data_IF_966816799702
#
_entry.id   IF_966816799702
#
_cell.length_a   1.000
_cell.length_b   1.000
_cell.length_c   1.000
_cell.angle_alpha   90.00
_cell.angle_beta   90.00
_cell.angle_gamma   90.00
#
_symmetry.space_group_name_H-M   'P 1'
#
loop_
_entity.id
_entity.type
_entity.pdbx_description
1 polymer ?
#
# COMPACT_ATOMS: atom_id res chain seq x y z
N UNK A 1 12.68 8.36 -12.56
CA UNK A 1 11.83 8.53 -13.28
C UNK A 1 12.07 7.24 -14.77
N UNK A 2 13.28 7.08 -14.62
CA UNK A 2 13.33 6.24 -15.83
C UNK A 2 13.19 4.69 -15.55
N UNK A 3 13.61 4.59 -13.97
CA UNK A 3 13.40 2.77 -13.51
C UNK A 3 12.05 2.86 -13.51
N UNK A 4 10.91 3.31 -13.67
CA UNK A 4 9.47 3.15 -13.44
C UNK A 4 9.18 2.20 -15.15
N UNK A 5 9.91 3.69 -15.82
CA UNK A 5 9.31 3.47 -17.73
C UNK A 5 10.16 2.42 -18.12
N UNK A 6 11.29 1.69 -17.34
CA UNK A 6 12.06 0.95 -18.36
C UNK A 6 11.68 -0.58 -17.74
N UNK A 7 11.02 -0.44 -15.88
CA UNK A 7 11.04 -1.74 -15.17
C UNK A 7 9.30 -2.20 -15.35
N UNK A 8 8.40 -1.21 -15.60
CA UNK A 8 7.06 -1.72 -15.88
C UNK A 8 6.50 -3.04 -17.07
N UNK A 9 6.30 -4.10 -15.93
CA UNK A 9 5.91 -5.05 -17.06
C UNK A 9 4.28 -5.75 -17.10
N UNK A 10 3.85 -5.87 -18.08
CA UNK A 10 2.39 -6.61 -17.80
C UNK A 10 2.35 -7.95 -18.13
N UNK A 11 1.75 -8.86 -16.73
CA UNK A 11 2.20 -10.01 -16.86
C UNK A 11 1.10 -10.74 -17.57
N UNK A 12 -0.19 -9.74 -18.68
CA UNK A 12 -1.42 -10.34 -19.21
C UNK A 12 -2.77 -10.15 -17.63
N UNK A 13 -2.21 -9.88 -16.37
CA UNK A 13 -3.29 -9.90 -15.75
C UNK A 13 -3.27 -8.28 -14.98
N UNK A 14 -1.95 -8.25 -14.35
CA UNK A 14 -1.63 -6.74 -13.71
C UNK A 14 -0.23 -6.21 -14.02
N UNK A 15 -0.21 -5.12 -13.77
CA UNK A 15 1.26 -4.52 -14.21
C UNK A 15 2.12 -4.66 -13.01
N UNK A 16 2.98 -5.04 -13.44
CA UNK A 16 4.59 -5.33 -12.14
C UNK A 16 5.27 -4.66 -12.43
N UNK A 17 5.62 -3.72 -11.09
CA UNK A 17 6.72 -2.20 -11.45
C UNK A 17 7.68 -2.54 -10.37
N UNK A 18 8.83 -2.07 -10.38
CA UNK A 18 9.85 -2.04 -9.43
C UNK A 18 9.60 -0.32 -8.76
N UNK A 19 9.69 -0.34 -7.08
CA UNK A 19 9.83 0.48 -6.54
C UNK A 19 11.13 1.65 -7.11
N UNK A 20 10.61 2.60 -7.29
CA UNK A 20 11.92 4.22 -7.71
C UNK A 20 12.25 3.88 -6.33
N UNK A 21 13.50 3.00 -5.86
CA UNK A 21 14.48 3.79 -4.69
C UNK A 21 15.30 4.70 -5.18
N UNK A 22 15.41 6.10 -4.47
CA UNK A 22 16.64 6.63 -4.16
C UNK A 22 17.87 6.71 -4.09
N UNK A 23 18.10 5.42 -3.24
CA UNK A 23 19.41 5.08 -2.30
C UNK A 23 19.50 3.77 -2.25
N UNK A 24 20.39 3.09 -1.97
CA UNK A 24 20.58 1.76 -1.82
C UNK A 24 19.55 1.19 -0.43
N UNK A 25 18.41 0.35 -1.12
CA UNK A 25 17.31 0.15 -0.44
C UNK A 25 17.61 -0.88 0.87
N UNK A 26 19.13 -1.13 0.71
CA UNK A 26 20.05 -1.95 1.84
C UNK A 26 20.14 -0.98 3.03
N UNK A 27 20.50 0.22 2.80
CA UNK A 27 20.16 1.13 4.40
C UNK A 27 18.37 1.42 4.88
N UNK A 28 17.43 0.72 4.43
CA UNK A 28 16.16 0.56 5.03
C UNK A 28 16.65 -0.59 6.46
N UNK A 29 16.47 -0.16 7.98
CA UNK A 29 16.64 -0.97 9.00
C UNK A 29 15.33 -1.57 9.22
N UNK A 30 15.61 -3.01 10.08
CA UNK A 30 14.80 -2.87 10.84
C UNK A 30 13.87 -2.61 10.95
N UNK A 31 12.44 -2.48 10.99
CA UNK A 31 11.42 -1.71 12.09
C UNK A 31 10.21 -2.48 12.68
N UNK A 32 10.24 -3.81 12.45
CA UNK A 32 10.05 -4.93 13.52
C UNK A 32 8.95 -4.38 14.83
N UNK A 33 9.96 -3.87 15.28
CA UNK A 33 9.27 -3.58 16.58
C UNK A 33 8.80 -2.42 16.93
N UNK A 34 8.81 -1.46 16.35
CA UNK A 34 7.43 -0.49 16.04
C UNK A 34 6.37 -1.35 15.13
N UNK A 35 6.49 -2.04 14.20
CA UNK A 35 5.18 -2.54 13.52
C UNK A 35 4.57 -3.76 14.50
N UNK A 36 5.16 -4.35 14.99
CA UNK A 36 4.69 -5.27 16.17
C UNK A 36 3.94 -4.23 17.31
N UNK A 37 4.59 -3.57 17.61
CA UNK A 37 3.96 -2.43 18.65
C UNK A 37 2.53 -2.18 18.41
N UNK A 38 2.49 -1.55 17.02
CA UNK A 38 1.30 -0.61 16.22
C UNK A 38 0.30 -2.13 16.25
N UNK A 39 0.87 -3.26 15.75
CA UNK A 39 -0.04 -4.69 15.46
C UNK A 39 -0.97 -4.93 17.03
N UNK A 40 0.42 -4.61 18.22
CA UNK A 40 -0.37 -4.97 19.19
C UNK A 40 -2.01 -4.26 19.74
N UNK A 41 -1.38 -2.72 19.34
CA UNK A 41 -2.36 -1.76 19.95
C UNK A 41 -3.95 -2.43 18.91
N UNK A 42 -3.20 -2.30 17.58
CA UNK A 42 -4.20 -2.63 16.83
C UNK A 42 -5.73 -4.09 16.99
N UNK A 43 -4.25 -4.77 17.67
CA UNK A 43 -5.30 -6.60 18.42
C UNK A 43 -6.01 -6.03 19.26
N UNK A 44 -5.86 -5.57 20.16
CA UNK A 44 -6.41 -5.03 21.12
C UNK A 44 -7.70 -4.49 21.05
N UNK A 45 -7.20 -3.47 20.20
CA UNK A 45 -8.79 -2.68 19.64
C UNK A 45 -9.87 -4.09 18.88
N UNK A 46 -9.31 -4.59 18.08
CA UNK A 46 -10.13 -5.66 17.08
C UNK A 46 -11.19 -6.53 18.43
N UNK A 47 -9.88 -7.03 19.37
CA UNK A 47 -10.98 -8.07 20.52
C UNK A 47 -11.75 -6.92 21.47
N UNK A 48 -11.90 -5.31 21.17
CA UNK A 48 -13.14 -5.39 21.81
C UNK A 48 -14.13 -4.71 21.01
N UNK A 49 -13.62 -4.96 19.60
CA UNK A 49 -14.85 -4.23 18.62
C UNK A 49 -15.33 -5.91 17.54
N UNK A 50 -16.17 -6.43 18.11
CA UNK A 50 -16.33 -7.74 16.97
C UNK A 50 -17.05 -7.39 15.51
N UNK A 51 -17.32 -6.37 15.84
CA UNK A 51 -18.15 -5.78 14.35
C UNK A 51 -16.52 -5.17 13.36
N UNK A 52 -15.41 -4.57 14.09
CA UNK A 52 -14.02 -4.02 13.02
C UNK A 52 -13.62 -4.99 13.35
N UNK A 53 -13.59 -6.22 14.00
CA UNK A 53 -12.86 -7.46 13.78
C UNK A 53 -12.99 -8.14 12.74
N UNK A 54 -14.70 -8.08 12.33
CA UNK A 54 -15.37 -8.87 11.15
C UNK A 54 -14.53 -8.23 10.08
N UNK A 55 -14.80 -7.07 9.79
CA UNK A 55 -14.64 -6.24 8.43
C UNK A 55 -13.16 -6.20 8.24
N UNK A 56 -12.28 -6.03 9.56
CA UNK A 56 -11.00 -6.34 9.56
C UNK A 56 -10.61 -7.50 8.54
N UNK A 57 -10.81 -8.76 9.17
CA UNK A 57 -10.46 -10.00 8.83
C UNK A 57 -11.30 -10.23 7.08
N UNK A 58 -12.04 -9.95 6.87
CA UNK A 58 -13.04 -9.83 5.67
C UNK A 58 -12.47 -9.10 4.35
N UNK A 59 -11.37 -7.92 5.03
CA UNK A 59 -10.49 -6.78 3.65
C UNK A 59 -9.21 -7.86 3.55
N UNK A 60 -8.95 -8.70 4.94
CA UNK A 60 -7.69 -9.35 4.65
C UNK A 60 -7.69 -10.35 3.61
N UNK A 61 -8.96 -11.06 3.80
CA UNK A 61 -9.11 -12.18 3.37
C UNK A 61 -9.70 -12.12 2.09
N UNK A 62 -10.21 -11.02 1.33
CA UNK A 62 -10.09 -10.32 0.43
C UNK A 62 -9.04 -10.08 -0.47
N UNK A 63 -8.15 -9.73 -0.10
CA UNK A 63 -6.87 -9.10 -0.76
C UNK A 63 -5.91 -10.67 -0.20
N UNK A 64 -6.06 -11.84 -0.20
CA UNK A 64 -5.93 -13.24 0.00
C UNK A 64 -6.21 -13.49 -1.46
N UNK A 65 -7.75 -13.30 -1.32
CA UNK A 65 -8.33 -14.05 -2.26
C UNK A 65 -8.39 -13.61 -3.97
N UNK A 66 -7.62 -11.95 -3.89
CA UNK A 66 -7.47 -11.46 -5.11
C UNK A 66 -5.79 -11.66 -5.20
N UNK A 67 -4.75 -12.24 -4.45
CA UNK A 67 -3.55 -12.35 -4.81
C UNK A 67 -3.01 -11.26 -4.91
N UNK A 68 -3.42 -10.14 -3.73
CA UNK A 68 -2.92 -8.49 -3.60
C UNK A 68 -1.43 -8.84 -2.51
N UNK A 69 -2.05 -9.74 -1.57
CA UNK A 69 -1.12 -10.37 -0.33
C UNK A 69 -0.98 -11.37 -0.59
N UNK A 70 0.30 -12.19 -0.08
CA UNK A 70 0.64 -13.51 0.01
C UNK A 70 0.88 -14.01 2.04
N UNK A 71 1.09 -15.09 2.22
CA UNK A 71 1.80 -15.69 3.70
C UNK A 71 2.89 -15.78 2.85
N UNK A 72 4.24 -14.85 3.76
CA UNK A 72 5.52 -14.77 3.82
C UNK A 72 6.29 -16.47 3.97
N UNK A 73 6.86 -17.02 3.23
CA UNK A 73 7.32 -18.39 3.44
C UNK A 73 8.41 -17.97 4.34
N UNK A 74 8.74 -18.93 5.38
CA UNK A 74 10.21 -18.85 5.88
C UNK A 74 11.11 -17.28 6.27
N UNK A 75 11.03 -16.96 7.02
CA UNK A 75 11.99 -16.12 7.50
C UNK A 75 13.41 -15.83 7.79
N UNK A 76 13.61 -17.57 7.40
CA UNK A 76 15.27 -18.02 7.87
C UNK A 76 16.22 -17.88 6.64
N UNK A 77 15.34 -17.51 5.41
CA UNK A 77 15.56 -17.12 4.09
C UNK A 77 16.62 -16.02 3.38
N UNK A 78 16.15 -15.10 4.49
CA UNK A 78 16.10 -13.59 4.24
C UNK A 78 17.31 -12.77 4.59
N UNK A 79 18.16 -13.67 5.03
CA UNK A 79 19.57 -12.95 6.25
C UNK A 79 20.10 -12.17 5.76
N UNK A 80 20.34 -12.05 3.98
CA UNK A 80 20.69 -10.95 3.40
C UNK A 80 20.51 -10.00 2.62
N UNK A 81 18.59 -9.97 2.73
CA UNK A 81 17.96 -8.64 2.01
C UNK A 81 17.46 -7.70 3.48
N UNK A 82 17.15 -6.37 3.50
CA UNK A 82 16.62 -5.88 4.66
C UNK A 82 15.19 -5.65 4.16
N UNK A 83 14.68 -6.53 5.82
CA UNK A 83 12.67 -6.54 5.42
C UNK A 83 12.40 -5.26 6.40
N UNK A 84 11.42 -5.37 5.87
CA UNK A 84 10.94 -3.67 6.35
C UNK A 84 9.01 -3.95 6.19
N UNK A 85 8.39 -4.07 7.53
CA UNK A 85 7.40 -4.21 7.98
C UNK A 85 6.17 -2.97 7.90
N UNK A 86 5.51 -3.22 6.73
CA UNK A 86 4.29 -1.59 7.55
C UNK A 86 3.71 -2.42 7.85
N UNK A 87 3.25 -1.07 9.38
CA UNK A 87 2.60 -0.90 10.24
C UNK A 87 1.36 -0.51 9.48
N UNK A 88 0.49 -1.30 10.11
CA UNK A 88 -1.42 -0.80 9.26
C UNK A 88 -1.99 -0.34 10.61
N UNK A 89 -3.07 0.10 10.23
CA UNK A 89 -4.22 0.27 11.25
C UNK A 89 -5.98 0.20 10.21
N UNK A 90 -7.02 -0.21 10.74
CA UNK A 90 -8.62 -0.45 10.41
C UNK A 90 -9.04 1.08 10.57
N UNK A 91 -9.50 1.83 9.62
CA UNK A 91 -9.87 2.94 9.80
C UNK A 91 -11.87 2.47 9.31
N UNK A 92 -12.04 3.22 10.62
CA UNK A 92 -13.92 2.76 10.14
C UNK A 92 -14.22 4.53 9.15
N UNK A 93 -15.14 4.46 8.44
CA UNK A 93 -15.73 5.40 7.72
C UNK A 93 -17.46 5.54 7.99
N UNK A 94 -17.14 6.68 9.52
CA UNK A 94 -18.34 6.88 9.54
C UNK A 94 -19.68 7.83 8.78
N UNK A 95 -20.53 7.35 8.60
CA UNK A 95 -21.55 8.13 7.36
C UNK A 95 -21.88 7.34 5.79
N UNK A 96 -20.94 6.22 5.98
CA UNK A 96 -22.45 5.60 4.58
C UNK A 96 -22.70 4.47 5.60
N UNK A 97 -24.18 4.09 4.29
CA UNK A 97 -25.22 3.27 4.50
C UNK A 97 -23.78 1.71 4.55
N UNK A 98 -23.32 1.46 3.98
CA UNK A 98 -22.13 0.54 4.05
C UNK A 98 -20.73 0.93 4.53
N UNK A 99 -20.66 0.68 6.18
CA UNK A 99 -19.23 0.82 6.40
C UNK A 99 -18.43 0.45 6.57
N UNK A 100 -17.65 0.34 5.19
CA UNK A 100 -16.62 -0.57 5.04
C UNK A 100 -14.90 0.10 5.51
N UNK A 101 -14.77 -1.00 6.57
CA UNK A 101 -13.40 -0.67 7.35
C UNK A 101 -12.19 -0.93 6.32
N UNK A 102 -11.45 0.39 6.40
CA UNK A 102 -10.06 0.39 5.49
C UNK A 102 -8.83 0.19 5.80
N UNK A 103 -8.32 -0.76 5.22
CA UNK A 103 -6.93 -1.11 5.92
C UNK A 103 -5.89 0.11 5.56
N UNK A 104 -5.12 0.89 5.99
CA UNK A 104 -4.11 1.74 5.75
C UNK A 104 -2.62 1.13 6.17
N UNK A 105 -1.87 0.84 5.80
CA UNK A 105 -0.51 0.95 5.66
C UNK A 105 0.24 2.52 5.73
N UNK A 106 1.33 2.18 6.78
CA UNK A 106 1.77 3.26 6.97
C UNK A 106 3.38 3.36 6.67
N UNK A 107 3.94 3.34 5.40
CA UNK A 107 4.88 3.56 4.73
C UNK A 107 5.93 5.11 5.39
N UNK A 108 5.42 5.68 6.36
CA UNK A 108 6.14 6.96 6.91
C UNK A 108 6.46 6.53 8.39
N UNK A 109 6.26 5.25 8.81
CA UNK A 109 6.90 4.57 9.90
C UNK A 109 7.87 4.50 10.17
N UNK A 110 9.05 5.39 10.66
CA UNK A 110 10.41 4.61 11.63
C UNK A 110 10.43 4.92 12.56
N UNK A 111 11.75 3.82 13.33
CA UNK A 111 12.22 4.09 14.19
C UNK A 111 13.04 5.55 14.78
N UNK A 112 13.38 6.24 15.59
CA UNK A 112 14.16 7.37 15.96
C UNK A 112 15.04 7.59 15.13
N UNK A 113 15.23 7.90 14.21
CA UNK A 113 16.94 8.21 13.66
C UNK A 113 16.97 7.68 12.64
N UNK A 114 16.21 6.81 11.95
CA UNK A 114 15.90 5.80 11.06
C UNK A 114 15.31 6.23 9.74
N UNK A 115 15.61 5.63 8.65
CA UNK A 115 14.91 6.40 7.47
C UNK A 115 13.70 5.28 7.73
N UNK A 116 12.42 6.03 6.91
CA UNK A 116 11.03 5.07 6.35
C UNK A 116 11.54 4.75 4.96
N UNK A 117 10.33 3.65 4.53
CA UNK A 117 10.43 3.33 3.27
C UNK A 117 10.39 4.82 2.68
N UNK A 118 8.92 5.61 2.79
CA UNK A 118 9.25 6.84 1.89
C UNK A 118 10.15 7.54 1.85
N UNK A 119 11.17 8.13 2.46
CA UNK A 119 12.53 8.80 2.54
C UNK A 119 13.28 8.07 1.37
N UNK A 120 13.07 6.62 1.53
CA UNK A 120 14.31 5.84 0.51
C UNK A 120 13.42 5.67 -0.95
N UNK A 121 12.23 6.33 -1.20
CA UNK A 121 11.80 6.63 -2.34
C UNK A 121 11.24 7.74 -3.33
N UNK A 122 11.52 7.69 -4.23
CA UNK A 122 11.77 8.64 -5.17
C UNK A 122 9.91 8.81 -5.44
N UNK A 123 9.54 10.10 -5.11
CA UNK A 123 8.05 10.39 -4.98
C UNK A 123 7.21 10.70 -6.37
N UNK A 124 8.62 10.95 -7.56
CA UNK A 124 7.89 10.82 -9.00
C UNK A 124 7.63 12.22 -9.22
N UNK A 125 7.72 13.06 -10.24
CA UNK A 125 6.58 14.04 -11.14
C UNK A 125 5.18 13.85 -10.27
N UNK A 126 4.70 15.06 -10.12
CA UNK A 126 2.79 15.12 -10.18
C UNK A 126 2.90 15.21 -11.35
N UNK A 127 1.79 13.94 -11.38
CA UNK A 127 1.03 12.97 -12.81
C UNK A 127 -0.20 14.11 -12.26
N UNK A 128 -0.87 14.66 -11.64
CA UNK A 128 -2.20 15.06 -11.58
C UNK A 128 -2.08 16.05 -12.30
N UNK A 129 -3.38 16.08 -13.07
CA UNK A 129 -3.74 16.66 -14.15
C UNK A 129 -4.66 18.02 -13.40
N UNK A 130 -4.25 19.01 -13.80
CA UNK A 130 -4.81 20.28 -13.23
C UNK A 130 -6.18 20.90 -12.67
N UNK A 131 -6.71 20.20 -11.64
CA UNK A 131 -8.11 20.30 -11.75
C UNK A 131 -9.20 21.15 -12.59
N UNK A 132 -8.76 22.23 -12.55
CA UNK A 132 -9.06 23.40 -13.55
C UNK A 132 -9.67 23.23 -14.59
N UNK A 133 -8.76 22.61 -15.27
CA UNK A 133 -8.18 21.65 -16.52
C UNK A 133 -9.59 20.82 -16.67
N UNK A 134 -9.64 20.03 -15.73
CA UNK A 134 -10.34 18.53 -15.81
C UNK A 134 -11.97 19.03 -15.79
N UNK A 135 -12.39 20.42 -14.81
CA UNK A 135 -13.15 20.90 -14.69
C UNK A 135 -14.16 21.37 -15.71
N UNK A 136 -12.85 22.52 -16.65
CA UNK A 136 -13.29 22.42 -17.65
C UNK A 136 -13.80 22.25 -18.74
N UNK A 137 -13.15 21.24 -19.14
CA UNK A 137 -13.02 20.19 -20.27
C UNK A 137 -14.48 19.19 -19.64
N UNK A 138 -14.67 18.67 -18.23
CA UNK A 138 -15.67 18.02 -17.90
C UNK A 138 -17.16 18.83 -18.76
N UNK A 139 -17.25 20.34 -18.60
CA UNK A 139 -18.57 20.89 -18.89
C UNK A 139 -18.32 21.08 -20.46
N UNK A 140 -17.52 20.90 -21.48
CA UNK A 140 -17.30 21.13 -22.61
C UNK A 140 -18.69 20.51 -23.50
N UNK A 141 -18.99 19.26 -22.92
CA UNK A 141 -19.40 18.42 -23.70
C UNK A 141 -21.18 18.08 -23.02
N UNK A 142 -22.11 17.76 -23.83
CA UNK A 142 -23.48 17.68 -23.21
C UNK A 142 -23.44 17.02 -21.58
N UNK A 143 -22.71 15.62 -22.78
CA UNK A 143 -23.12 14.46 -21.48
C UNK A 143 -21.33 14.06 -20.98
N UNK A 144 -21.46 13.69 -19.61
CA UNK A 144 -20.26 13.72 -18.81
C UNK A 144 -20.73 12.13 -18.27
N UNK A 145 -19.48 11.32 -18.63
CA UNK A 145 -19.79 9.83 -17.75
C UNK A 145 -18.26 10.02 -16.91
N UNK A 146 -18.85 9.22 -15.46
CA UNK A 146 -17.82 9.28 -14.67
C UNK A 146 -18.20 7.75 -13.50
N UNK A 147 -16.63 7.28 -13.30
CA UNK A 147 -16.86 5.91 -12.71
C UNK A 147 -15.47 6.23 -11.74
N UNK A 148 -15.81 5.03 -10.64
CA UNK A 148 -14.74 5.19 -9.62
C UNK A 148 -14.28 3.36 -9.81
N UNK A 149 -12.39 3.69 -9.92
CA UNK A 149 -11.63 2.33 -9.94
C UNK A 149 -11.44 1.69 -9.14
N UNK A 150 -12.56 0.60 -8.41
CA UNK A 150 -12.15 -0.36 -7.24
C UNK A 150 -10.24 -0.83 -7.50
N UNK A 151 -10.13 -0.32 -6.02
CA UNK A 151 -9.04 -1.03 -5.93
C UNK A 151 -7.81 -0.89 -6.88
N UNK A 152 -7.86 0.88 -6.98
CA UNK A 152 -6.96 0.74 -8.49
C UNK A 152 -5.61 0.42 -8.29
N UNK A 153 -5.04 1.49 -6.95
CA UNK A 153 -3.23 0.79 -6.36
C UNK A 153 -3.50 -0.57 -6.42
N UNK A 154 -3.89 -1.27 -5.64
CA UNK A 154 -3.81 -2.45 -5.20
C UNK A 154 -4.23 -3.71 -6.66
N UNK A 155 -3.97 -2.94 -8.08
CA UNK A 155 -4.11 -3.50 -9.28
C UNK A 155 -2.52 -3.50 -9.81
N UNK A 156 -1.79 -2.91 -9.23
CA UNK A 156 -0.19 -2.75 -9.47
C UNK A 156 0.56 -3.73 -8.36
N UNK A 157 0.93 -4.65 -9.06
CA UNK A 157 2.02 -5.82 -8.43
C UNK A 157 3.35 -5.15 -8.15
N UNK A 158 4.06 -5.54 -7.26
CA UNK A 158 5.65 -5.20 -6.87
C UNK A 158 6.51 -6.60 -7.73
N UNK A 159 7.31 -5.96 -8.02
CA UNK A 159 8.39 -7.07 -8.40
C UNK A 159 8.86 -7.90 -7.54
N UNK A 160 9.12 -9.37 -7.75
CA UNK A 160 9.37 -10.37 -6.34
C UNK A 160 10.55 -9.61 -5.42
N UNK A 161 11.51 -9.29 -6.25
CA UNK A 161 12.59 -8.84 -5.41
C UNK A 161 12.64 -8.06 -4.23
N UNK A 162 11.67 -6.69 -4.30
CA UNK A 162 10.83 -5.78 -3.38
C UNK A 162 9.96 -5.97 -2.77
N UNK A 163 8.91 -7.35 -2.74
CA UNK A 163 8.11 -7.48 -1.60
C UNK A 163 8.22 -7.71 -0.53
N UNK A 164 9.62 -8.20 -0.04
CA UNK A 164 9.94 -7.97 1.25
C UNK A 164 9.91 -6.46 1.96
N UNK A 165 10.84 -5.75 1.37
CA UNK A 165 10.77 -4.28 1.38
C UNK A 165 9.63 -3.58 1.71
N UNK A 166 8.30 -4.30 2.21
CA UNK A 166 6.85 -3.57 2.22
C UNK A 166 5.90 -4.73 2.84
#
# INVERSE_FOLDING_TARGET
>A
MNIFKETIQFNNERYVVELPFRKNWKELSDNFSVAKQRFQNLWRRLQRDKILHSQYLETIQDYLNQEIIEKVKNTEANIHKPVYYLPHQAIKREGRVTTSTRIVFDAASHQTNELSLNDCLWPGPNLNPNLLDVLINFRLNWIAISSDIRQAFLQICLADKHKDVV
#
